data_IF_198498615192
#
_entry.id   IF_198498615192
#
_cell.length_a   1.000
_cell.length_b   1.000
_cell.length_c   1.000
_cell.angle_alpha   90.00
_cell.angle_beta   90.00
_cell.angle_gamma   90.00
#
_symmetry.space_group_name_H-M   'P 1'
#
loop_
_entity.id
_entity.type
_entity.pdbx_description
1 polymer ?
#
# COMPACT_ATOMS: atom_id res chain seq x y z
N UNK A 1 -34.76 -13.20 -46.99
CA UNK A 1 -33.68 -12.06 -46.41
C UNK A 1 -34.72 -11.77 -45.06
N UNK A 2 -34.93 -12.90 -44.16
CA UNK A 2 -35.88 -12.04 -42.71
C UNK A 2 -35.35 -11.03 -42.20
N UNK A 3 -35.73 -9.84 -41.94
CA UNK A 3 -35.57 -8.05 -41.17
C UNK A 3 -35.61 -8.76 -39.86
N UNK A 4 -34.86 -9.21 -38.93
CA UNK A 4 -35.53 -9.47 -37.77
C UNK A 4 -36.15 -7.82 -37.23
N UNK A 5 -36.85 -7.73 -36.63
CA UNK A 5 -37.58 -6.48 -36.09
C UNK A 5 -36.61 -6.10 -34.88
N UNK A 6 -36.19 -5.05 -35.05
CA UNK A 6 -35.62 -4.52 -34.23
C UNK A 6 -36.39 -3.79 -33.23
N UNK A 7 -36.45 -4.63 -32.06
CA UNK A 7 -37.03 -4.24 -30.75
C UNK A 7 -36.32 -2.85 -30.22
N UNK A 8 -36.84 -1.97 -30.00
CA UNK A 8 -36.13 -0.37 -29.63
C UNK A 8 -36.38 -0.60 -27.71
N UNK A 9 -35.35 -0.06 -27.39
CA UNK A 9 -34.74 -0.05 -26.09
C UNK A 9 -36.07 1.00 -25.47
N UNK A 10 -37.07 0.61 -24.45
CA UNK A 10 -38.16 1.71 -24.26
C UNK A 10 -36.94 2.63 -22.92
N UNK A 11 -37.75 3.99 -23.28
CA UNK A 11 -36.40 5.03 -22.26
C UNK A 11 -36.30 4.43 -20.75
N UNK A 12 -37.53 4.11 -20.33
CA UNK A 12 -37.49 3.51 -19.03
C UNK A 12 -36.81 2.30 -18.65
N UNK A 13 -36.08 1.15 -19.75
CA UNK A 13 -35.38 0.45 -18.98
C UNK A 13 -33.60 1.19 -19.32
N UNK A 14 -33.74 1.70 -19.78
CA UNK A 14 -32.29 2.77 -19.81
C UNK A 14 -32.46 3.78 -18.64
N UNK A 15 -33.23 4.33 -18.04
CA UNK A 15 -33.32 5.11 -17.02
C UNK A 15 -33.00 4.15 -15.65
N UNK A 16 -33.34 3.24 -15.23
CA UNK A 16 -33.39 2.43 -14.88
C UNK A 16 -32.30 1.80 -14.12
N UNK A 17 -31.97 1.79 -15.61
CA UNK A 17 -30.03 0.80 -15.39
C UNK A 17 -29.09 2.08 -14.97
N UNK A 18 -29.59 2.98 -15.33
CA UNK A 18 -28.59 4.61 -15.15
C UNK A 18 -28.56 4.58 -13.60
N UNK A 19 -30.29 4.68 -13.21
CA UNK A 19 -30.02 4.94 -11.49
C UNK A 19 -29.48 3.49 -10.66
N UNK A 20 -29.50 2.39 -10.57
CA UNK A 20 -28.91 1.36 -10.24
C UNK A 20 -27.34 1.75 -10.43
N UNK A 21 -26.63 2.14 -11.29
CA UNK A 21 -25.57 2.19 -11.77
C UNK A 21 -25.10 3.49 -10.78
N UNK A 22 -25.72 4.14 -10.16
CA UNK A 22 -25.41 5.87 -9.85
C UNK A 22 -25.94 5.16 -8.45
N UNK A 23 -26.58 4.59 -7.77
CA UNK A 23 -26.43 4.31 -6.70
C UNK A 23 -25.48 3.07 -6.02
N UNK A 24 -24.85 2.33 -6.77
CA UNK A 24 -23.90 1.75 -6.93
C UNK A 24 -22.52 2.78 -6.73
N UNK A 25 -22.57 3.11 -7.59
CA UNK A 25 -21.00 4.26 -7.95
C UNK A 25 -20.85 5.16 -6.71
N UNK A 26 -22.16 5.78 -6.44
CA UNK A 26 -22.09 6.90 -4.89
C UNK A 26 -21.78 5.79 -4.24
N UNK A 27 -21.54 4.51 -3.40
CA UNK A 27 -21.12 3.77 -2.66
C UNK A 27 -19.94 3.49 -2.53
N UNK A 28 -19.56 3.77 -3.75
CA UNK A 28 -17.86 2.63 -4.31
C UNK A 28 -17.11 3.45 -4.09
N UNK A 29 -17.26 5.09 -5.07
CA UNK A 29 -16.41 5.71 -4.81
C UNK A 29 -15.95 6.42 -3.50
N UNK A 30 -16.47 6.48 -2.74
CA UNK A 30 -15.80 7.03 -1.12
C UNK A 30 -15.24 5.65 -0.40
N UNK A 31 -15.64 4.29 -0.34
CA UNK A 31 -14.68 3.35 -0.12
C UNK A 31 -13.60 3.18 -0.94
N UNK A 32 -13.94 3.14 -1.98
CA UNK A 32 -12.56 2.65 -2.83
C UNK A 32 -11.27 3.56 -2.96
N UNK A 33 -11.14 4.81 -2.04
CA UNK A 33 -10.51 5.46 -1.98
C UNK A 33 -9.56 4.90 -0.72
N UNK A 34 -10.56 5.03 0.55
CA UNK A 34 -10.05 4.53 1.67
C UNK A 34 -9.39 3.17 1.80
N UNK A 35 -10.55 1.99 1.08
CA UNK A 35 -9.51 0.74 0.29
C UNK A 35 -8.04 0.92 -0.54
N UNK A 36 -8.30 1.92 -1.26
CA UNK A 36 -6.73 2.48 -2.02
C UNK A 36 -5.56 2.57 -1.04
N UNK A 37 -6.12 3.56 -0.07
CA UNK A 37 -5.27 3.95 1.24
C UNK A 37 -4.63 2.69 1.83
N UNK A 38 -5.33 1.86 2.49
CA UNK A 38 -5.53 0.65 3.13
C UNK A 38 -4.20 -0.27 2.58
N UNK A 39 -4.46 -0.33 1.44
CA UNK A 39 -3.64 -1.72 0.49
C UNK A 39 -1.90 -1.06 0.79
N UNK A 40 -1.74 0.54 0.36
CA UNK A 40 -0.87 1.62 0.40
C UNK A 40 0.13 0.33 1.86
N UNK A 41 -1.13 1.31 2.71
CA UNK A 41 -0.57 1.05 3.88
C UNK A 41 0.11 -0.79 4.52
N UNK A 42 -0.88 -1.10 3.85
CA UNK A 42 -0.62 -3.12 4.24
C UNK A 42 1.18 -3.30 3.37
N UNK A 43 1.23 -3.05 2.04
CA UNK A 43 2.29 -2.98 1.72
C UNK A 43 3.50 -2.16 2.25
N UNK A 44 3.13 -1.24 2.88
CA UNK A 44 4.71 -0.72 3.88
C UNK A 44 4.58 -1.79 4.46
N UNK A 45 3.51 -1.59 5.68
CA UNK A 45 4.03 -2.78 6.64
C UNK A 45 4.47 -3.82 6.64
N UNK A 46 4.09 -4.66 5.47
CA UNK A 46 4.56 -5.74 5.28
C UNK A 46 6.16 -5.65 4.88
N UNK A 47 6.55 -4.76 3.97
CA UNK A 47 8.01 -4.47 3.79
C UNK A 47 8.74 -4.07 5.09
N UNK A 48 8.32 -3.28 5.92
CA UNK A 48 8.68 -2.74 7.41
C UNK A 48 8.81 -4.37 8.05
N UNK A 49 7.94 -5.18 8.06
CA UNK A 49 7.62 -6.38 8.67
C UNK A 49 9.91 -7.46 7.88
N UNK A 50 9.42 -7.27 6.75
CA UNK A 50 10.88 -7.87 6.21
C UNK A 50 11.38 -7.48 6.48
N UNK A 51 12.26 -6.58 6.46
CA UNK A 51 13.14 -5.56 6.78
C UNK A 51 13.44 -6.03 8.48
N UNK A 52 12.43 -5.36 8.94
CA UNK A 52 12.74 -6.27 10.58
C UNK A 52 13.05 -7.39 10.93
N UNK A 53 12.67 -8.20 10.25
CA UNK A 53 12.92 -10.23 10.09
C UNK A 53 14.43 -10.38 9.81
N UNK A 54 14.67 -9.73 8.14
CA UNK A 54 15.68 -9.28 7.79
C UNK A 54 17.21 -8.65 9.21
N UNK A 55 16.82 -7.97 9.90
CA UNK A 55 17.81 -7.56 10.66
C UNK A 55 18.09 -8.53 11.80
N UNK A 56 16.86 -9.13 12.41
CA UNK A 56 16.97 -10.16 13.80
C UNK A 56 17.47 -11.47 13.30
N UNK A 57 17.63 -11.54 12.05
CA UNK A 57 17.96 -13.14 11.54
C UNK A 57 19.60 -12.27 11.33
N UNK A 58 20.06 -11.37 10.58
CA UNK A 58 21.46 -10.88 10.78
C UNK A 58 22.01 -10.81 12.37
N UNK A 59 21.43 -10.70 13.39
CA UNK A 59 22.22 -10.07 15.27
C UNK A 59 22.27 -11.71 15.48
N UNK A 60 21.26 -12.50 14.94
CA UNK A 60 21.20 -13.79 15.68
C UNK A 60 22.48 -14.75 15.15
N UNK A 61 22.97 -14.18 13.43
CA UNK A 61 23.63 -14.69 13.20
C UNK A 61 25.19 -14.11 13.53
N UNK A 62 25.35 -12.86 13.76
CA UNK A 62 26.03 -11.97 13.97
C UNK A 62 26.75 -11.73 15.59
N UNK A 63 26.78 -12.53 16.21
CA UNK A 63 27.24 -12.26 17.66
C UNK A 63 26.61 -11.09 18.63
N UNK A 64 25.21 -11.06 18.44
CA UNK A 64 24.01 -10.15 18.04
C UNK A 64 24.12 -8.64 18.16
N UNK A 65 25.55 -8.30 16.98
CA UNK A 65 25.44 -6.93 16.30
C UNK A 65 24.45 -6.96 15.66
N UNK A 66 24.09 -5.11 15.53
CA UNK A 66 23.56 -4.80 14.26
C UNK A 66 23.67 -4.37 13.32
N UNK A 67 23.19 -4.41 12.28
CA UNK A 67 23.94 -3.55 11.00
C UNK A 67 24.36 -2.51 11.14
N UNK A 68 25.48 -2.04 10.82
CA UNK A 68 25.80 -0.52 11.12
C UNK A 68 25.72 -0.40 9.85
N UNK A 69 25.10 1.26 10.07
CA UNK A 69 25.09 2.08 8.75
C UNK A 69 26.30 2.57 8.45
N UNK A 70 27.01 2.88 7.50
CA UNK A 70 28.35 3.71 6.82
C UNK A 70 26.99 4.99 6.42
N UNK A 71 27.11 5.95 7.47
CA UNK A 71 26.29 6.95 7.81
C UNK A 71 28.15 7.86 7.16
N UNK A 72 28.62 8.64 5.95
CA UNK A 72 29.58 8.79 5.41
C UNK A 72 29.91 9.39 5.87
N UNK A 73 30.93 9.54 6.37
CA UNK A 73 31.97 10.29 7.55
C UNK A 73 32.07 10.91 8.71
N UNK A 74 30.94 10.70 9.39
CA UNK A 74 31.06 11.05 10.96
C UNK A 74 31.11 9.70 12.05
N UNK A 75 32.33 9.95 12.01
CA UNK A 75 32.63 8.93 13.23
C UNK A 75 32.16 8.63 14.64
N UNK A 76 30.79 8.52 14.85
CA UNK A 76 29.56 8.47 15.98
C UNK A 76 29.94 7.26 16.52
N UNK A 77 31.01 6.37 15.98
CA UNK A 77 31.36 5.67 17.34
C UNK A 77 32.76 6.02 18.03
N UNK A 78 32.96 7.62 18.09
CA UNK A 78 34.13 7.94 18.62
C UNK A 78 33.48 9.11 19.72
N UNK A 79 32.47 8.30 20.83
CA UNK A 79 32.72 7.95 22.12
C UNK A 79 33.57 6.78 22.34
N UNK A 80 35.10 7.45 22.27
CA UNK A 80 36.15 6.90 22.73
C UNK A 80 35.71 8.02 24.28
N UNK A 81 35.93 7.15 25.29
CA UNK A 81 35.97 8.18 26.29
C UNK A 81 37.30 8.75 26.60
N UNK A 82 37.59 10.33 25.74
CA UNK A 82 38.34 10.96 25.88
C UNK A 82 38.10 12.26 25.29
N UNK A 83 36.91 12.37 26.24
CA UNK A 83 36.67 13.77 26.09
C UNK A 83 37.66 14.99 26.89
N UNK A 84 37.48 15.72 26.63
CA UNK A 84 38.47 16.92 26.67
C UNK A 84 38.86 17.14 28.33
N UNK A 85 39.45 16.59 29.36
CA UNK A 85 40.60 17.38 30.46
C UNK A 85 41.47 17.11 30.41
#
# INVERSE_FOLDING_TARGET
>A
MRRGSRRGFTLIELLVVIAIIAILAAILFPVFAKAREKARAASCQSNLKQLGLSVMQYTQDWDEMYPTGDVGGDWVVATKGLNWA
#
